data_IF_641189913860
#
_entry.id   IF_641189913860
#
_cell.length_a   1.000
_cell.length_b   1.000
_cell.length_c   1.000
_cell.angle_alpha   90.00
_cell.angle_beta   90.00
_cell.angle_gamma   90.00
#
_symmetry.space_group_name_H-M   'P 1'
#
loop_
_entity.id
_entity.type
_entity.pdbx_description
1 polymer ?
#
# COMPACT_ATOMS: atom_id res chain seq x y z
N UNK A 1 14.94 -17.99 16.31
CA UNK A 1 15.88 -16.50 16.17
C UNK A 1 14.71 -15.61 16.04
N UNK A 2 14.34 -15.07 17.56
CA UNK A 2 13.47 -13.18 18.26
C UNK A 2 14.63 -12.67 18.33
N UNK A 3 15.53 -12.36 16.94
CA UNK A 3 16.75 -11.30 16.96
C UNK A 3 15.99 -9.93 17.34
N UNK A 4 16.59 -8.99 17.78
CA UNK A 4 16.36 -7.73 17.82
C UNK A 4 15.59 -6.82 16.77
N UNK A 5 14.57 -6.46 16.64
CA UNK A 5 14.61 -5.19 16.05
C UNK A 5 14.35 -5.73 14.50
N UNK A 6 13.75 -6.08 13.95
CA UNK A 6 12.96 -5.79 12.37
C UNK A 6 12.69 -4.61 12.09
N UNK A 7 13.30 -3.05 12.85
CA UNK A 7 12.77 -1.69 12.35
C UNK A 7 12.46 -1.97 10.80
N UNK A 8 13.27 -2.00 9.62
CA UNK A 8 12.37 -1.78 8.23
C UNK A 8 11.33 -2.67 8.09
N UNK A 9 10.78 -3.88 8.47
CA UNK A 9 9.65 -4.59 8.71
C UNK A 9 8.73 -3.79 9.80
N UNK A 10 8.97 -3.29 10.41
CA UNK A 10 7.64 -2.55 11.43
C UNK A 10 7.49 -1.33 10.71
N UNK A 11 8.23 -0.60 10.03
CA UNK A 11 8.01 0.56 8.87
C UNK A 11 7.54 0.40 7.70
N UNK A 12 7.46 -1.38 7.39
CA UNK A 12 6.93 -1.24 6.15
C UNK A 12 5.39 -1.70 5.88
N UNK A 13 5.07 -1.94 7.10
CA UNK A 13 3.65 -2.57 7.65
C UNK A 13 3.18 -1.17 8.32
N UNK A 14 3.73 -0.25 9.32
CA UNK A 14 2.70 0.77 9.54
C UNK A 14 3.23 1.86 8.34
N UNK A 15 3.41 2.03 7.37
CA UNK A 15 3.31 1.95 6.04
C UNK A 15 1.90 2.00 5.43
N UNK A 16 1.91 0.92 5.48
CA UNK A 16 0.53 -0.49 5.05
C UNK A 16 -0.45 0.74 6.04
N UNK A 17 -0.60 0.60 7.21
CA UNK A 17 -1.25 0.58 8.42
C UNK A 17 -1.82 2.20 8.26
N UNK A 18 -0.65 3.04 8.09
CA UNK A 18 -0.64 4.47 8.09
C UNK A 18 -1.65 4.70 6.56
N UNK A 19 -1.41 3.68 5.39
CA UNK A 19 -2.01 4.68 4.27
C UNK A 19 -3.41 3.99 4.06
N UNK A 20 -4.04 3.08 5.01
CA UNK A 20 -5.41 2.44 5.55
C UNK A 20 -5.86 3.93 6.55
N UNK A 21 -5.33 3.84 7.39
CA UNK A 21 -6.09 5.11 8.61
C UNK A 21 -6.36 6.11 7.79
N UNK A 22 -5.66 7.16 6.76
CA UNK A 22 -5.80 8.10 6.12
C UNK A 22 -6.87 7.73 4.99
N UNK A 23 -6.70 6.63 4.12
CA UNK A 23 -8.05 6.81 3.72
C UNK A 23 -9.49 6.57 4.13
N UNK A 24 -9.24 6.01 5.75
CA UNK A 24 -10.78 6.19 6.51
C UNK A 24 -11.23 7.30 7.08
N UNK A 25 -9.96 8.27 7.27
CA UNK A 25 -10.12 9.11 7.87
C UNK A 25 -10.73 10.47 6.73
N UNK A 26 -9.96 10.39 5.52
CA UNK A 26 -10.70 11.06 4.23
C UNK A 26 -12.19 10.81 4.10
N UNK A 27 -12.55 9.16 4.03
CA UNK A 27 -13.58 8.81 3.50
C UNK A 27 -15.05 9.47 4.82
N UNK A 28 -14.60 8.98 6.20
CA UNK A 28 -14.98 9.45 6.74
C UNK A 28 -15.64 11.23 7.41
N UNK A 29 -14.07 11.93 7.00
CA UNK A 29 -14.43 13.28 6.57
C UNK A 29 -15.36 13.84 5.26
N UNK A 30 -15.79 12.75 4.88
CA UNK A 30 -16.68 13.44 3.30
C UNK A 30 -16.02 13.94 1.98
N UNK A 31 -14.57 13.84 2.15
CA UNK A 31 -13.55 14.49 0.76
C UNK A 31 -13.65 13.14 0.41
N UNK A 32 -13.97 11.68 0.22
CA UNK A 32 -13.87 10.37 -0.33
C UNK A 32 -15.10 10.19 -0.46
N UNK A 33 -15.81 9.65 -1.94
CA UNK A 33 -16.72 8.35 -1.90
C UNK A 33 -16.70 7.54 -1.13
N UNK A 34 -17.79 6.81 -1.02
CA UNK A 34 -17.44 5.18 -0.68
C UNK A 34 -16.63 4.44 -1.65
N UNK A 35 -16.60 4.82 -3.11
CA UNK A 35 -16.23 3.71 -3.92
C UNK A 35 -14.90 4.23 -3.83
N UNK A 36 -14.56 5.10 -3.28
CA UNK A 36 -13.07 5.54 -3.17
C UNK A 36 -12.47 3.85 -2.01
N UNK A 37 -13.33 3.77 -0.97
CA UNK A 37 -12.56 2.48 -0.15
C UNK A 37 -11.95 1.42 -0.76
N UNK A 38 -12.94 1.35 -1.67
CA UNK A 38 -12.54 -0.02 -2.70
C UNK A 38 -10.83 -0.49 -3.40
N UNK A 39 -10.48 1.15 -4.01
CA UNK A 39 -9.31 1.31 -4.58
C UNK A 39 -7.87 1.57 -3.68
N UNK A 40 -8.04 1.41 -2.56
CA UNK A 40 -6.74 1.63 -2.22
C UNK A 40 -7.39 0.86 -0.56
N UNK A 41 -7.94 1.06 0.15
CA UNK A 41 -8.18 0.43 1.48
C UNK A 41 -8.18 -1.01 1.26
N UNK A 42 -8.38 -1.83 -0.02
CA UNK A 42 -8.38 -3.13 -0.29
C UNK A 42 -6.62 -3.49 -0.44
N UNK A 43 -6.40 -2.78 -1.28
CA UNK A 43 -4.88 -3.35 -1.73
C UNK A 43 -4.24 -3.21 -0.20
N UNK A 44 -4.20 -1.57 0.51
CA UNK A 44 -3.86 -1.20 2.26
C UNK A 44 -3.73 -2.62 3.06
N UNK A 45 -5.15 -3.23 3.03
CA UNK A 45 -5.79 -4.27 4.30
C UNK A 45 -5.14 -5.65 3.49
N UNK A 46 -4.51 -5.52 1.66
CA UNK A 46 -4.22 -6.98 1.41
C UNK A 46 -2.40 -7.14 1.68
N UNK A 47 -1.95 -5.69 1.76
CA UNK A 47 -0.50 -5.46 1.91
C UNK A 47 -0.55 -5.88 3.71
N UNK A 48 -1.08 -5.26 4.24
CA UNK A 48 -1.19 -5.23 6.09
C UNK A 48 -1.24 -7.44 6.36
N UNK A 49 -2.54 -7.64 5.82
CA UNK A 49 -2.52 -9.01 5.82
C UNK A 49 -1.76 -10.10 5.59
N UNK A 50 -1.03 -9.70 4.14
CA UNK A 50 0.03 -10.02 4.19
C UNK A 50 1.30 -10.25 5.00
N UNK A 51 1.76 -8.60 4.96
CA UNK A 51 2.66 -8.75 6.30
C UNK A 51 2.48 -9.45 7.32
N UNK A 52 1.48 -9.53 7.69
CA UNK A 52 1.24 -10.00 9.84
C UNK A 52 1.35 -11.44 9.36
N UNK A 53 1.19 -11.85 8.12
CA UNK A 53 1.25 -13.53 7.47
C UNK A 53 2.85 -13.74 7.70
N UNK A 54 3.36 -13.06 6.67
CA UNK A 54 4.85 -13.19 6.87
C UNK A 54 5.49 -13.27 8.12
N UNK A 55 5.11 -11.91 8.71
CA UNK A 55 6.24 -11.93 10.31
C UNK A 55 5.19 -13.07 10.94
N UNK A 56 4.60 -13.85 11.03
CA UNK A 56 4.10 -14.96 11.86
C UNK A 56 4.93 -16.46 11.49
N UNK A 57 5.18 -16.61 9.94
CA UNK A 57 5.20 -17.63 9.16
C UNK A 57 6.37 -17.75 8.55
N UNK A 58 6.99 -16.40 8.86
CA UNK A 58 8.62 -16.27 7.93
C UNK A 58 8.82 -17.27 6.53
N UNK A 59 7.67 -17.19 5.55
CA UNK A 59 7.61 -18.07 4.25
C UNK A 59 8.83 -17.65 3.67
N UNK A 60 9.44 -18.53 2.83
CA UNK A 60 10.41 -18.24 1.91
C UNK A 60 10.17 -17.14 0.82
N UNK A 61 8.79 -16.77 0.65
CA UNK A 61 8.17 -15.51 -0.30
C UNK A 61 8.54 -14.27 0.24
N UNK A 62 10.16 -13.92 0.85
CA UNK A 62 9.79 -12.18 1.09
C UNK A 62 10.41 -11.41 -0.15
N UNK A 63 10.26 -11.91 -1.30
CA UNK A 63 10.18 -11.13 -2.72
C UNK A 63 8.51 -10.33 -2.73
N UNK A 64 7.36 -11.11 -2.07
CA UNK A 64 5.87 -10.53 -1.99
C UNK A 64 5.91 -9.16 -1.58
N UNK A 65 7.12 -8.81 -0.78
CA UNK A 65 7.29 -7.27 0.05
C UNK A 65 7.29 -6.23 -0.40
N UNK A 66 8.18 -6.54 -1.94
CA UNK A 66 8.13 -5.86 -3.07
C UNK A 66 7.48 -5.89 -3.97
N UNK A 67 7.07 -7.17 -4.62
CA UNK A 67 5.78 -7.01 -5.09
C UNK A 67 4.62 -6.55 -5.27
N UNK A 68 4.19 -6.92 -4.40
CA UNK A 68 2.50 -6.00 -3.77
C UNK A 68 2.23 -4.77 -3.71
N UNK A 69 2.96 -3.87 -3.38
CA UNK A 69 3.55 -2.30 -3.14
C UNK A 69 3.42 -1.90 -4.74
N UNK A 70 4.10 -2.75 -5.60
CA UNK A 70 4.33 -2.21 -6.96
C UNK A 70 3.00 -2.94 -7.51
N UNK A 71 2.67 -3.92 -7.23
CA UNK A 71 1.07 -4.21 -8.04
C UNK A 71 -0.11 -2.86 -7.74
N UNK A 72 -0.14 -2.58 -6.31
CA UNK A 72 -1.11 -1.74 -6.47
C UNK A 72 -0.83 -0.66 -6.92
N UNK A 73 0.35 0.11 -7.24
CA UNK A 73 1.01 1.02 -7.87
C UNK A 73 0.53 0.57 -9.29
N UNK A 74 0.80 -0.32 -10.15
CA UNK A 74 0.19 -0.98 -11.55
C UNK A 74 -0.86 -0.64 -11.87
N UNK A 75 -1.87 -1.08 -10.89
CA UNK A 75 -3.00 -1.57 -11.13
C UNK A 75 -4.23 -0.34 -10.39
N UNK A 76 -3.70 0.24 -9.61
CA UNK A 76 -4.45 1.58 -9.41
C UNK A 76 -4.67 2.27 -10.17
N UNK A 77 -3.95 2.72 -11.01
CA UNK A 77 -3.77 4.76 -11.56
C UNK A 77 -5.19 3.39 -13.17
N UNK A 78 -4.49 2.55 -13.81
CA UNK A 78 -5.71 1.83 -14.59
C UNK A 78 -7.29 1.44 -14.32
N UNK A 79 -7.37 1.34 -13.04
CA UNK A 79 -8.84 0.83 -12.79
C UNK A 79 -9.17 1.97 -12.54
N UNK A 80 -8.57 2.84 -11.80
CA UNK A 80 -9.42 4.33 -11.18
C UNK A 80 -9.80 4.73 -12.83
N UNK A 81 -8.93 5.29 -13.69
CA UNK A 81 -8.83 5.60 -15.26
C UNK A 81 -10.41 4.62 -15.78
N UNK A 82 -10.29 3.69 -15.67
CA UNK A 82 -11.48 2.92 -16.26
C UNK A 82 -12.71 3.04 -15.62
N UNK A 83 -12.75 2.84 -14.07
CA UNK A 83 -14.36 2.89 -13.07
C UNK A 83 -15.20 4.49 -13.14
N UNK A 84 -14.07 5.78 -13.49
CA UNK A 84 -14.24 6.72 -12.99
C UNK A 84 -14.45 8.13 -14.54
N UNK A 85 -13.46 7.45 -15.28
CA UNK A 85 -13.60 8.18 -16.50
C UNK A 85 -11.67 9.08 -16.05
N UNK A 86 -11.17 9.21 -16.95
CA UNK A 86 -9.82 10.29 -16.59
C UNK A 86 -10.18 11.32 -16.28
N UNK A 87 -11.34 11.93 -16.35
CA UNK A 87 -11.29 13.66 -16.34
C UNK A 87 -12.07 14.04 -15.07
N UNK A 88 -12.84 12.79 -14.88
CA UNK A 88 -13.50 13.27 -13.06
C UNK A 88 -12.01 12.82 -12.08
N UNK A 89 -11.65 11.65 -12.47
CA UNK A 89 -10.33 11.09 -11.85
C UNK A 89 -9.09 12.13 -11.67
N UNK A 90 -8.97 12.82 -12.55
CA UNK A 90 -7.58 13.82 -12.75
C UNK A 90 -7.87 15.52 -11.60
N UNK A 91 -9.30 15.86 -11.83
CA UNK A 91 -9.75 16.92 -11.83
C UNK A 91 -10.36 17.03 -10.39
N UNK A 92 -10.95 16.15 -9.62
CA UNK A 92 -11.08 16.45 -8.41
C UNK A 92 -10.47 15.86 -6.98
N UNK A 93 -8.72 16.67 -7.43
CA UNK A 93 -8.11 16.63 -5.90
C UNK A 93 -7.36 15.67 -6.02
N UNK A 94 -7.84 14.71 -6.67
CA UNK A 94 -7.27 12.76 -6.73
C UNK A 94 -6.08 12.45 -7.01
N UNK A 95 -5.43 13.44 -7.86
CA UNK A 95 -4.14 13.41 -8.74
C UNK A 95 -3.01 13.72 -7.41
N UNK A 96 -2.73 14.56 -6.26
CA UNK A 96 -2.16 15.01 -5.32
C UNK A 96 -2.12 13.54 -4.49
N UNK A 97 -3.49 12.94 -4.45
CA UNK A 97 -3.69 12.05 -3.46
C UNK A 97 -3.01 10.74 -4.35
N UNK A 98 -3.32 10.28 -5.41
CA UNK A 98 -2.09 9.29 -6.35
C UNK A 98 -0.95 9.52 -5.92
N UNK A 99 -0.16 10.92 -6.55
CA UNK A 99 1.34 11.13 -5.85
C UNK A 99 1.41 10.81 -4.41
N UNK A 100 0.50 10.80 -3.47
CA UNK A 100 0.79 10.69 -2.12
C UNK A 100 0.92 9.18 -2.19
N UNK A 101 0.01 8.31 -2.83
CA UNK A 101 0.10 6.65 -2.97
C UNK A 101 1.75 6.33 -3.89
N UNK A 102 1.55 7.21 -4.64
CA UNK A 102 2.72 6.40 -5.51
C UNK A 102 3.69 6.73 -4.39
N UNK A 103 4.15 7.38 -4.24
CA UNK A 103 5.39 7.79 -3.14
C UNK A 103 5.27 6.72 -1.95
N UNK A 104 4.10 6.40 -1.51
CA UNK A 104 3.78 5.62 -0.12
C UNK A 104 4.43 3.69 -0.86
N UNK A 105 3.38 3.52 -1.59
CA UNK A 105 3.99 2.59 -2.76
C UNK A 105 5.20 2.16 -3.00
N UNK A 106 6.12 3.27 -3.48
CA UNK A 106 7.52 3.09 -3.92
C UNK A 106 8.45 2.87 -2.37
N UNK A 107 8.32 3.48 -1.53
CA UNK A 107 9.09 3.80 -0.10
C UNK A 107 8.81 2.25 0.34
N UNK A 108 7.44 1.68 0.33
CA UNK A 108 7.36 0.34 1.02
C UNK A 108 7.58 -0.71 -0.13
N UNK A 109 7.83 -0.36 -1.32
CA UNK A 109 8.75 -1.46 -2.52
C UNK A 109 10.45 -1.60 -1.95
N UNK A 110 10.64 -0.51 -2.18
CA UNK A 110 12.01 0.25 -1.68
C UNK A 110 12.40 -0.92 0.01
N UNK A 111 11.75 -0.62 1.07
CA UNK A 111 12.01 -1.24 2.34
C UNK A 111 11.82 -2.55 1.89
N UNK A 112 10.54 -3.05 1.21
CA UNK A 112 10.51 -4.59 1.15
C UNK A 112 11.80 -5.23 0.31
N UNK A 113 12.16 -4.95 -0.75
CA UNK A 113 13.65 -5.02 -1.34
C UNK A 113 14.65 -5.01 -0.20
N UNK A 114 14.86 -4.31 0.06
CA UNK A 114 16.06 -4.56 1.24
C UNK A 114 15.87 -5.20 2.42
N UNK A 115 14.28 -5.80 2.94
CA UNK A 115 14.73 -6.87 3.45
C UNK A 115 14.49 -8.22 2.86
N UNK A 116 13.88 -8.30 1.49
CA UNK A 116 14.06 -9.18 0.68
C UNK A 116 15.58 -9.53 0.19
N UNK A 117 16.51 -8.77 0.23
CA UNK A 117 17.85 -8.39 0.09
C UNK A 117 18.37 -9.07 1.16
N UNK A 118 18.16 -8.62 2.88
CA UNK A 118 18.88 -9.03 3.94
C UNK A 118 19.07 -10.66 4.17
N UNK A 119 17.46 -11.36 3.94
CA UNK A 119 17.09 -12.64 3.64
C UNK A 119 17.33 -13.77 2.26
N UNK A 120 18.15 -13.30 1.83
CA UNK A 120 19.09 -14.33 0.66
C UNK A 120 20.46 -14.51 1.31
#
# INVERSE_FOLDING_TARGET
MADRTNTPFYIWLALGASYLIVKLIWVGAGYLHLGAISHGAVPAVIMLAFGLWFWRNQPRGAVWLLILPLLTLIITPPFMYWKQGGAEWLTNGRGSVLVVYTLIALVQAWIGRRIWQRLR
#
